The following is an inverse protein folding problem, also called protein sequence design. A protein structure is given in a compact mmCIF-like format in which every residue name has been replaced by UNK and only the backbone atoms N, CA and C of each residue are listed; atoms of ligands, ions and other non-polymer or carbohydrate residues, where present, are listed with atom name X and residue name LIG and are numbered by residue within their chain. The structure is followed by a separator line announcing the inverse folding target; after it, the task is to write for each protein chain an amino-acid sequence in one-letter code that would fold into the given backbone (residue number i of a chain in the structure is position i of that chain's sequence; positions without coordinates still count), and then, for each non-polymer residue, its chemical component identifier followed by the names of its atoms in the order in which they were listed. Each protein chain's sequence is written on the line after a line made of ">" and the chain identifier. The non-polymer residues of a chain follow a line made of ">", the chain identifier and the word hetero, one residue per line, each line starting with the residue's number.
data_IF_398957362155
#
_entry.id   IF_398957362155
#
_cell.length_a   1.000
_cell.length_b   1.000
_cell.length_c   1.000
_cell.angle_alpha   90.00
_cell.angle_beta   90.00
_cell.angle_gamma   90.00
#
_symmetry.space_group_name_H-M   'P 1'
#
loop_
_entity.id
_entity.type
_entity.pdbx_description
1 polymer ?
#
# COMPACT_ATOMS: atom_id res chain seq x y z
N UNK A 1 -9.63 -20.52 10.79
CA UNK A 1 -10.54 -20.08 10.19
C UNK A 1 -10.48 -18.79 11.13
N UNK A 2 -10.54 -17.50 11.11
CA UNK A 2 -10.91 -16.45 11.69
C UNK A 2 -12.36 -16.48 11.64
N UNK A 3 -12.86 -16.38 13.10
CA UNK A 3 -14.18 -15.93 13.34
C UNK A 3 -14.74 -15.12 12.81
N UNK A 4 -16.05 -15.07 12.03
CA UNK A 4 -16.75 -13.74 11.04
C UNK A 4 -17.26 -12.78 12.13
N UNK A 5 -17.68 -13.45 13.48
CA UNK A 5 -18.17 -12.83 14.45
C UNK A 5 -17.07 -11.71 14.90
N UNK A 6 -15.66 -12.51 15.56
CA UNK A 6 -14.71 -11.36 15.86
C UNK A 6 -14.46 -10.20 15.23
N UNK A 7 -14.13 -10.44 13.71
CA UNK A 7 -14.21 -9.59 12.58
C UNK A 7 -14.97 -8.40 12.83
N UNK A 8 -16.19 -8.53 13.04
CA UNK A 8 -17.48 -7.83 13.16
C UNK A 8 -17.56 -7.11 14.68
N UNK A 9 -16.96 -7.99 15.25
CA UNK A 9 -16.99 -6.70 17.12
C UNK A 9 -15.55 -6.18 16.58
N UNK A 10 -14.71 -5.86 15.96
CA UNK A 10 -13.51 -5.40 15.86
C UNK A 10 -13.87 -4.02 14.86
N UNK A 11 -14.87 -3.77 14.40
CA UNK A 11 -15.56 -2.97 13.50
C UNK A 11 -15.91 -1.23 14.56
N UNK A 12 -16.20 -2.20 15.76
CA UNK A 12 -16.23 -1.18 16.87
C UNK A 12 -14.96 -0.44 17.74
N UNK A 13 -13.87 -1.32 17.06
CA UNK A 13 -12.80 -0.86 17.65
C UNK A 13 -11.43 0.31 17.04
N UNK A 14 -11.19 1.54 17.80
CA UNK A 14 -10.41 2.29 17.55
C UNK A 14 -9.08 2.23 16.74
N UNK A 15 -8.59 2.46 16.08
CA UNK A 15 -7.45 2.58 16.16
C UNK A 15 -6.23 3.46 17.08
N UNK A 16 -5.27 2.92 17.75
CA UNK A 16 -4.75 3.23 18.98
C UNK A 16 -4.38 4.91 18.24
N UNK A 17 -3.68 5.04 17.14
CA UNK A 17 -3.02 6.26 16.90
C UNK A 17 -3.89 6.86 15.87
N UNK A 18 -3.95 8.23 15.69
CA UNK A 18 -4.11 9.19 14.32
C UNK A 18 -5.96 9.10 15.12
N UNK A 19 -7.07 10.44 14.37
CA UNK A 19 -8.10 10.25 14.50
C UNK A 19 -9.21 9.17 14.48
N UNK A 20 -10.10 9.32 15.34
CA UNK A 20 -10.93 8.12 15.12
C UNK A 20 -11.81 8.52 13.66
N UNK A 21 -11.90 7.79 13.09
CA UNK A 21 -13.03 8.09 11.65
C UNK A 21 -14.51 7.50 11.87
N UNK A 22 -15.29 8.06 11.88
CA UNK A 22 -17.00 7.52 11.67
C UNK A 22 -16.92 6.68 9.87
N UNK A 23 -16.71 5.70 9.91
CA UNK A 23 -16.68 4.77 8.63
C UNK A 23 -17.77 5.04 7.91
N UNK A 24 -19.36 5.60 9.07
CA UNK A 24 -20.28 5.77 7.92
C UNK A 24 -20.64 7.30 7.23
N UNK A 25 -19.46 7.84 7.59
CA UNK A 25 -19.25 9.30 6.55
C UNK A 25 -18.95 8.94 5.32
N UNK A 26 -18.34 7.79 4.75
CA UNK A 26 -17.99 7.29 4.05
C UNK A 26 -19.22 6.40 3.06
N UNK A 27 -19.67 6.75 1.78
CA UNK A 27 -20.65 5.93 1.15
C UNK A 27 -19.25 4.35 0.58
N UNK A 28 -19.97 3.38 -0.01
CA UNK A 28 -19.98 2.66 -1.44
C UNK A 28 -20.03 3.40 -2.70
N UNK A 29 -21.03 4.10 -2.97
CA UNK A 29 -21.32 5.08 -4.07
C UNK A 29 -21.70 3.91 -4.63
N UNK A 30 -22.36 4.62 -6.02
CA UNK A 30 -22.45 3.97 -7.21
C UNK A 30 -21.10 4.25 -7.83
N UNK A 31 -20.13 3.44 -7.91
CA UNK A 31 -18.78 3.69 -9.19
C UNK A 31 -19.35 4.00 -9.93
N UNK A 32 -19.04 5.19 -10.16
CA UNK A 32 -18.70 6.23 -11.32
C UNK A 32 -17.71 5.34 -12.78
N UNK A 33 -18.92 4.98 -13.96
CA UNK A 33 -17.64 4.06 -14.79
C UNK A 33 -16.93 5.35 -15.41
N UNK A 34 -15.26 4.40 -14.85
CA UNK A 34 -14.04 5.43 -15.71
C UNK A 34 -14.25 4.92 -16.84
N UNK A 35 -14.45 5.76 -17.74
CA UNK A 35 -13.99 5.56 -19.50
C UNK A 35 -13.05 5.41 -20.08
N UNK A 36 -11.93 6.30 -19.38
CA UNK A 36 -10.42 6.37 -20.11
C UNK A 36 -9.37 7.43 -19.41
N UNK A 37 -8.52 7.23 -19.65
CA UNK A 37 -7.58 7.73 -19.05
C UNK A 37 -7.34 9.40 -19.66
N UNK A 38 -7.78 10.25 -19.22
CA UNK A 38 -7.87 11.68 -19.51
C UNK A 38 -6.12 12.38 -19.29
N UNK A 39 -6.38 13.54 -19.82
CA UNK A 39 -5.23 14.51 -19.32
C UNK A 39 -5.06 14.50 -18.31
N UNK A 40 -6.14 14.77 -16.89
CA UNK A 40 -6.45 14.91 -15.54
C UNK A 40 -5.72 13.78 -15.00
N UNK A 41 -6.28 12.37 -15.17
CA UNK A 41 -5.50 11.35 -14.80
C UNK A 41 -4.19 11.03 -15.05
N UNK A 42 -4.19 11.55 -15.98
CA UNK A 42 -2.45 11.13 -16.42
C UNK A 42 -1.26 12.27 -15.73
N UNK A 43 -1.92 13.25 -15.75
CA UNK A 43 -1.02 14.36 -14.57
C UNK A 43 -1.18 13.97 -13.22
N UNK A 44 -2.22 13.30 -12.59
CA UNK A 44 -2.30 12.68 -11.21
C UNK A 44 -1.71 12.22 -11.17
N UNK A 45 -1.20 10.64 -12.16
CA UNK A 45 -0.30 9.59 -12.68
C UNK A 45 1.45 9.78 -12.17
N UNK A 46 1.67 11.02 -12.94
CA UNK A 46 2.79 11.99 -12.89
C UNK A 46 3.48 12.21 -11.75
N UNK A 47 2.33 13.05 -11.02
CA UNK A 47 2.09 13.85 -9.57
C UNK A 47 3.01 12.52 -8.46
N UNK A 48 3.02 11.73 -8.87
CA UNK A 48 2.90 10.07 -7.74
C UNK A 48 3.86 9.27 -8.77
N UNK A 49 4.26 9.65 -9.34
CA UNK A 49 5.55 8.69 -10.34
C UNK A 49 5.05 8.03 -11.29
N UNK A 50 3.56 7.73 -11.50
CA UNK A 50 3.29 6.71 -12.30
C UNK A 50 2.56 7.32 -14.02
N UNK A 51 3.60 6.87 -14.64
CA UNK A 51 3.56 7.39 -16.14
C UNK A 51 2.39 6.48 -16.71
N UNK A 52 1.28 6.80 -16.83
CA UNK A 52 -0.01 6.52 -17.61
C UNK A 52 0.29 6.32 -18.91
N UNK A 53 0.57 7.38 -19.19
CA UNK A 53 0.89 7.65 -20.64
C UNK A 53 1.90 6.14 -21.84
N UNK A 54 2.43 6.07 -20.66
CA UNK A 54 3.66 4.94 -21.35
C UNK A 54 3.41 3.30 -20.19
N UNK A 55 2.23 3.26 -20.11
CA UNK A 55 2.00 2.23 -19.73
C UNK A 55 1.85 0.95 -20.26
N UNK A 56 1.82 0.87 -21.43
CA UNK A 56 2.15 0.00 -22.98
C UNK A 56 3.72 -0.58 -22.81
N UNK A 57 4.36 0.50 -21.94
CA UNK A 57 5.60 0.30 -21.70
C UNK A 57 5.97 0.02 -21.08
N UNK A 58 5.12 -0.75 -19.94
CA UNK A 58 5.80 -0.44 -18.71
C UNK A 58 5.08 -1.69 -18.05
N UNK A 59 5.39 -2.56 -16.58
CA UNK A 59 4.71 -3.24 -16.29
C UNK A 59 3.81 -2.55 -15.50
N UNK A 60 2.77 -2.66 -15.55
CA UNK A 60 1.65 -1.40 -14.93
C UNK A 60 0.33 -1.90 -14.26
N UNK A 61 -0.30 -1.65 -13.22
CA UNK A 61 -1.50 -2.20 -12.49
C UNK A 61 -2.12 -0.40 -12.48
N UNK A 62 -3.31 -0.75 -12.44
CA UNK A 62 -4.28 0.64 -12.71
C UNK A 62 -5.23 0.21 -12.04
N UNK A 63 -5.52 0.56 -10.66
CA UNK A 63 -7.17 0.37 -10.05
C UNK A 63 -7.50 1.73 -9.97
N UNK A 64 -9.36 1.57 -9.88
CA UNK A 64 -10.15 2.90 -9.54
C UNK A 64 -11.15 3.01 -9.14
N UNK A 65 -11.11 3.26 -8.30
CA UNK A 65 -12.29 3.22 -6.91
C UNK A 65 -12.17 1.56 -6.53
N UNK A 66 -12.98 0.59 -7.15
CA UNK A 66 -13.08 -0.66 -6.69
C UNK A 66 -12.70 -1.67 -7.80
N UNK A 67 -12.38 -1.06 -8.92
CA UNK A 67 -11.90 -1.84 -10.46
C UNK A 67 -10.42 -1.82 -10.77
N UNK A 68 -10.14 -2.96 -11.19
CA UNK A 68 -9.09 -2.95 -11.84
C UNK A 68 -8.72 -2.75 -13.35
N UNK A 69 -8.98 -1.42 -13.86
CA UNK A 69 -8.93 -1.27 -15.00
C UNK A 69 -7.61 -1.32 -16.12
N UNK A 70 -6.58 -0.88 -15.48
CA UNK A 70 -5.18 -1.71 -16.66
C UNK A 70 -4.23 -2.25 -15.69
N UNK A 71 -4.18 -3.54 -16.43
CA UNK A 71 -2.91 -4.43 -15.74
C UNK A 71 -2.20 -4.58 -17.40
N UNK A 72 -1.24 -4.81 -17.16
CA UNK A 72 -0.27 -5.37 -17.90
C UNK A 72 1.48 -5.61 -17.19
N UNK A 73 1.87 -6.81 -18.04
CA UNK A 73 3.14 -7.17 -17.57
C UNK A 73 4.03 -7.23 -18.98
N UNK A 74 5.04 -6.32 -19.15
CA UNK A 74 5.96 -6.55 -20.24
C UNK A 74 6.32 -7.60 -20.68
N UNK A 75 5.90 -7.78 -22.28
CA UNK A 75 6.71 -9.28 -23.01
C UNK A 75 7.94 -9.81 -22.45
N UNK A 76 8.79 -9.32 -21.83
CA UNK A 76 10.34 -8.91 -21.60
C UNK A 76 9.91 -10.01 -19.80
N UNK A 77 9.10 -9.49 -19.57
CA UNK A 77 8.50 -10.05 -18.14
C UNK A 77 7.75 -11.24 -17.31
N UNK A 78 7.40 -11.36 -18.77
CA UNK A 78 6.42 -12.46 -18.47
C UNK A 78 6.92 -13.65 -18.13
N UNK A 79 7.86 -14.24 -17.87
CA UNK A 79 8.03 -15.58 -17.14
C UNK A 79 8.98 -14.86 -15.95
N UNK A 80 9.41 -14.08 -15.65
CA UNK A 80 9.80 -13.07 -14.28
C UNK A 80 9.22 -12.40 -13.31
N UNK A 81 7.76 -11.99 -13.67
CA UNK A 81 6.74 -11.59 -12.76
C UNK A 81 5.00 -11.91 -13.20
N UNK A 82 4.19 -12.50 -11.99
CA UNK A 82 3.24 -12.61 -11.66
C UNK A 82 2.68 -10.97 -11.29
N UNK A 83 1.74 -10.52 -12.23
CA UNK A 83 1.01 -9.33 -11.52
C UNK A 83 -0.46 -9.78 -12.11
N UNK A 84 -1.44 -9.79 -10.99
CA UNK A 84 -2.85 -10.26 -11.00
C UNK A 84 -3.65 -9.53 -9.99
N UNK A 85 -4.96 -9.09 -10.52
CA UNK A 85 -6.00 -8.62 -9.49
C UNK A 85 -5.53 -9.93 -7.87
N UNK A 86 -5.91 -9.53 -6.65
CA UNK A 86 -6.26 -10.01 -5.35
C UNK A 86 -6.76 -11.18 -5.26
N UNK A 87 -8.23 -11.21 -6.21
CA UNK A 87 -8.97 -11.82 -6.13
C UNK A 87 -9.05 -13.00 -7.42
N UNK A 88 -8.12 -12.57 -8.35
CA UNK A 88 -7.72 -13.91 -9.37
C UNK A 88 -6.67 -14.85 -8.49
N UNK A 89 -5.50 -14.12 -8.23
CA UNK A 89 -4.72 -14.68 -7.31
C UNK A 89 -5.38 -16.17 -6.23
N UNK A 90 -6.17 -15.15 -5.53
CA UNK A 90 -7.08 -16.36 -4.26
C UNK A 90 -8.08 -17.29 -5.03
N UNK A 91 -8.08 -17.22 -6.55
CA UNK A 91 -9.20 -18.26 -7.12
C UNK A 91 -7.96 -18.87 -7.82
N UNK A 92 -6.72 -18.98 -8.07
CA UNK A 92 -5.88 -19.61 -8.69
C UNK A 92 -5.39 -20.13 -8.17
N UNK A 93 -4.46 -19.88 -6.88
CA UNK A 93 -3.99 -20.05 -6.12
C UNK A 93 -4.04 -20.74 -4.53
N UNK A 94 -4.41 -21.90 -4.52
CA UNK A 94 -4.93 -22.67 -2.92
C UNK A 94 -4.36 -21.90 -1.83
N UNK A 95 -2.96 -21.80 -2.19
CA UNK A 95 -1.72 -20.99 -1.41
C UNK A 95 -1.63 -19.92 -0.84
N UNK A 96 -2.21 -19.09 -1.46
CA UNK A 96 -2.45 -17.50 -1.31
C UNK A 96 -2.99 -17.45 -0.22
N UNK A 97 -3.88 -18.03 0.46
CA UNK A 97 -4.72 -18.25 1.20
C UNK A 97 -4.58 -18.44 2.88
N UNK A 98 -2.97 -18.88 2.17
CA UNK A 98 -2.04 -19.35 3.95
C UNK A 98 -1.76 -18.13 4.24
N UNK A 99 -1.06 -17.14 2.85
CA UNK A 99 -0.03 -15.66 3.33
C UNK A 99 -1.56 -14.60 3.60
N UNK A 100 -2.26 -14.49 3.02
CA UNK A 100 -3.27 -13.53 3.31
C UNK A 100 -3.55 -13.61 4.62
N UNK A 101 -4.05 -11.97 4.97
CA UNK A 101 -4.45 -11.53 6.37
C UNK A 101 -3.50 -12.78 7.77
N UNK A 102 -2.14 -12.70 7.51
CA UNK A 102 -1.03 -13.39 8.08
C UNK A 102 -0.13 -12.39 8.33
N UNK A 103 0.08 -11.16 8.16
CA UNK A 103 1.03 -10.16 8.53
C UNK A 103 0.93 -8.83 8.86
N UNK A 104 -0.92 -8.58 8.83
CA UNK A 104 -1.59 -7.74 9.68
C UNK A 104 -3.13 -8.98 10.30
N UNK A 105 -3.10 -8.50 11.44
CA UNK A 105 -4.56 -9.20 12.31
C UNK A 105 -6.09 -8.75 11.82
N UNK A 106 -6.91 -8.78 10.88
CA UNK A 106 -8.34 -8.46 10.87
C UNK A 106 -8.69 -7.59 11.80
N UNK A 107 -8.65 -8.34 12.83
CA UNK A 107 -9.27 -7.70 14.43
C UNK A 107 -8.63 -6.83 15.07
N UNK A 108 -7.31 -5.86 14.33
CA UNK A 108 -6.25 -5.21 14.91
C UNK A 108 -6.94 -3.91 15.03
N UNK A 109 -7.79 -3.55 14.24
CA UNK A 109 -8.65 -2.13 14.62
C UNK A 109 -10.15 -2.03 13.39
N UNK A 110 -11.29 -0.93 13.99
CA UNK A 110 -12.03 -1.09 12.61
C UNK A 110 -11.93 -0.91 11.28
N UNK A 111 -10.45 -0.35 10.62
CA UNK A 111 -10.09 -0.21 9.41
C UNK A 111 -9.73 -1.83 8.84
N UNK A 112 -9.12 -2.44 9.47
CA UNK A 112 -8.44 -4.23 9.35
C UNK A 112 -9.58 -4.51 9.30
N UNK A 113 -10.44 -4.21 10.51
CA UNK A 113 -11.86 -5.28 9.93
C UNK A 113 -12.37 -4.45 9.05
N UNK A 114 -12.62 -3.94 8.42
CA UNK A 114 -13.78 -3.13 7.62
C UNK A 114 -13.10 -3.79 6.29
N UNK A 115 -12.26 -3.62 5.71
CA UNK A 115 -11.07 -4.27 4.80
C UNK A 115 -11.44 -5.85 4.76
N UNK A 116 -11.17 -6.37 6.07
CA UNK A 116 -11.76 -7.90 5.86
C UNK A 116 -12.62 -7.92 5.25
N UNK A 117 -13.79 -7.46 5.31
CA UNK A 117 -15.07 -7.75 5.07
C UNK A 117 -15.31 -7.15 3.82
N UNK A 118 -14.85 -5.93 3.83
CA UNK A 118 -15.11 -5.14 2.77
C UNK A 118 -14.01 -5.08 1.30
N UNK A 119 -12.85 -5.52 1.54
CA UNK A 119 -12.00 -5.09 0.40
C UNK A 119 -12.48 -5.16 -1.00
N UNK A 120 -12.23 -4.24 -1.68
CA UNK A 120 -12.71 -4.48 -3.38
C UNK A 120 -11.83 -4.37 -3.96
N UNK A 121 -10.60 -5.40 -4.44
CA UNK A 121 -9.68 -5.21 -5.26
C UNK A 121 -8.59 -5.13 -4.54
N UNK A 122 -7.31 -4.56 -5.10
CA UNK A 122 -5.94 -4.61 -4.80
C UNK A 122 -5.29 -5.44 -5.79
N UNK A 123 -3.81 -5.71 -5.75
CA UNK A 123 -3.22 -6.75 -6.50
C UNK A 123 -2.31 -7.62 -5.66
N UNK A 124 -2.31 -8.97 -6.72
CA UNK A 124 -1.05 -9.87 -6.08
C UNK A 124 0.00 -9.49 -7.13
N UNK A 125 1.37 -9.37 -6.67
CA UNK A 125 2.67 -9.43 -6.88
C UNK A 125 3.14 -10.47 -7.02
N UNK A 126 3.79 -11.39 -7.60
CA UNK A 126 5.23 -12.28 -7.14
C UNK A 126 6.14 -11.89 -8.44
N UNK A 127 7.35 -11.90 -7.58
CA UNK A 127 8.52 -11.56 -8.29
C UNK A 127 9.07 -13.04 -8.31
N UNK A 128 9.52 -13.60 -9.42
CA UNK A 128 9.56 -15.24 -8.97
C UNK A 128 10.86 -15.49 -9.21
N UNK A 129 11.44 -16.82 -8.26
CA UNK A 129 12.46 -17.25 -7.89
C UNK A 129 13.99 -16.59 -8.98
N UNK A 130 15.30 -15.96 -8.03
CA UNK A 130 16.07 -15.43 -8.85
C UNK A 130 16.30 -14.49 -10.25
N UNK A 131 14.98 -14.01 -10.26
CA UNK A 131 14.56 -12.79 -11.35
C UNK A 131 14.92 -11.74 -11.02
N UNK A 132 15.21 -10.78 -11.59
CA UNK A 132 15.87 -9.76 -11.82
C UNK A 132 15.02 -8.37 -12.36
N UNK A 133 14.02 -7.44 -11.86
CA UNK A 133 13.06 -6.62 -12.79
C UNK A 133 14.05 -5.17 -12.14
N UNK A 134 14.72 -5.02 -13.49
CA UNK A 134 15.46 -3.29 -13.03
C UNK A 134 15.04 -2.41 -13.80
N UNK A 135 13.60 -2.53 -14.61
CA UNK A 135 12.70 -1.65 -14.68
C UNK A 135 11.69 -1.59 -13.42
N UNK A 136 11.31 -0.53 -12.78
CA UNK A 136 10.48 -0.60 -12.10
C UNK A 136 8.53 -0.62 -12.23
N UNK A 137 8.00 -1.59 -11.68
CA UNK A 137 6.81 -1.71 -11.62
C UNK A 137 6.28 -1.03 -11.25
N UNK A 138 5.02 -0.57 -11.85
CA UNK A 138 4.41 0.35 -11.56
C UNK A 138 2.70 0.27 -11.11
N UNK A 139 2.47 0.35 -9.97
CA UNK A 139 1.12 0.46 -9.32
C UNK A 139 0.61 1.95 -9.64
N UNK A 140 -0.84 1.91 -9.48
CA UNK A 140 -1.38 3.51 -9.02
C UNK A 140 -3.29 2.88 -8.55
N UNK A 141 -3.25 3.64 -7.03
CA UNK A 141 -4.89 3.64 -6.99
C UNK A 141 -5.02 5.01 -7.32
N UNK A 142 -6.25 5.11 -8.02
CA UNK A 142 -6.95 6.42 -8.03
C UNK A 142 -8.47 6.22 -7.59
N UNK A 143 -8.84 7.78 -6.87
CA UNK A 143 -10.22 7.73 -6.23
C UNK A 143 -10.52 8.36 -7.25
N UNK A 144 -12.04 7.85 -8.17
CA UNK A 144 -12.74 9.16 -8.60
C UNK A 144 -14.17 9.17 -8.57
N UNK A 145 -14.88 8.13 -7.45
CA UNK A 145 -15.82 8.89 -7.16
C UNK A 145 -15.77 9.25 -5.56
N UNK A 146 -17.28 10.10 -5.49
CA UNK A 146 -16.59 11.17 -4.29
C UNK A 146 -17.30 10.82 -3.52
N UNK A 147 -16.36 10.94 -1.87
CA UNK A 147 -16.90 10.49 -1.10
C UNK A 147 -17.05 8.71 -0.86
N UNK A 148 -16.14 7.80 -1.54
CA UNK A 148 -16.24 6.73 -1.27
C UNK A 148 -15.15 6.63 -0.25
N UNK A 149 -15.38 5.08 0.43
CA UNK A 149 -14.23 4.13 0.87
C UNK A 149 -13.27 3.39 0.43
N UNK A 150 -12.40 3.69 -0.51
CA UNK A 150 -11.78 2.22 -1.00
C UNK A 150 -10.77 1.54 -0.08
N UNK A 151 -11.30 0.42 0.10
CA UNK A 151 -10.59 -0.52 0.81
C UNK A 151 -9.72 -1.95 0.16
N UNK A 152 -8.93 -1.50 -0.32
CA UNK A 152 -7.99 -2.44 -0.84
C UNK A 152 -7.22 -3.25 -0.14
N UNK A 153 -6.37 -4.60 -0.62
CA UNK A 153 -5.74 -5.32 -0.20
C UNK A 153 -5.00 -6.26 -1.27
N UNK A 154 -3.76 -5.76 -0.90
CA UNK A 154 -2.26 -5.99 -1.66
C UNK A 154 -1.43 -6.86 -1.36
N UNK A 155 -1.49 -7.61 -1.95
CA UNK A 155 -0.01 -9.06 -1.53
C UNK A 155 0.96 -9.06 -2.17
N UNK A 156 2.29 -8.85 -1.60
CA UNK A 156 3.25 -8.75 -2.27
C UNK A 156 4.54 -10.04 -1.94
N UNK A 157 4.75 -10.56 -3.09
CA UNK A 157 5.82 -11.72 -2.94
C UNK A 157 7.24 -11.83 -3.74
N UNK A 158 8.45 -11.56 -3.18
CA UNK A 158 9.15 -11.66 -3.57
C UNK A 158 10.42 -13.06 -3.25
N UNK A 159 10.11 -14.09 -4.22
CA UNK A 159 10.13 -14.98 -4.34
C UNK A 159 12.21 -15.28 -4.07
N UNK A 160 12.82 -16.63 -3.94
CA UNK A 160 13.72 -16.65 -3.09
C UNK A 160 15.06 -15.97 -4.45
N UNK A 161 16.00 -15.12 -3.88
CA UNK A 161 17.28 -14.40 -4.36
C UNK A 161 16.40 -13.84 -5.83
N UNK A 162 15.12 -13.23 -5.50
CA UNK A 162 14.59 -12.61 -6.75
C UNK A 162 15.04 -11.21 -6.57
N UNK A 163 15.18 -9.85 -6.98
CA UNK A 163 15.27 -8.48 -6.82
C UNK A 163 14.08 -7.69 -7.98
N UNK A 164 13.57 -6.49 -7.29
CA UNK A 164 12.80 -5.65 -7.69
C UNK A 164 12.62 -4.26 -7.12
N UNK A 165 11.86 -3.52 -7.93
CA UNK A 165 11.53 -2.67 -7.83
C UNK A 165 9.96 -1.99 -8.37
N UNK A 166 9.43 -1.68 -7.15
CA UNK A 166 8.01 -1.47 -7.45
C UNK A 166 7.83 0.06 -6.47
N UNK A 167 7.07 0.89 -7.61
CA UNK A 167 6.86 2.11 -7.86
C UNK A 167 4.62 1.98 -7.51
N UNK A 168 4.41 2.14 -6.27
CA UNK A 168 2.90 2.46 -5.89
C UNK A 168 2.66 4.09 -5.66
N UNK A 169 2.06 4.55 -6.53
CA UNK A 169 0.88 5.99 -6.82
C UNK A 169 -0.71 6.17 -5.89
N UNK A 170 -0.55 6.26 -5.24
CA UNK A 170 -2.20 6.87 -4.09
C UNK A 170 -2.33 8.41 -4.98
N UNK A 171 -3.11 8.32 -5.30
CA UNK A 171 -3.72 9.72 -5.89
C UNK A 171 -5.43 9.80 -5.96
N UNK A 172 -5.87 11.41 -6.31
CA UNK A 172 -7.42 11.68 -6.28
C UNK A 172 -7.19 12.13 -8.10
N UNK A 173 -8.60 11.64 -8.63
CA UNK A 173 -8.93 12.90 -9.67
C UNK A 173 -9.84 14.09 -9.53
N UNK A 174 -9.47 15.43 -10.17
CA UNK A 174 -9.33 16.49 -9.64
C UNK A 174 -11.00 17.22 -9.48
N UNK A 175 -11.79 16.23 -9.76
CA UNK A 175 -13.05 16.47 -9.29
C UNK A 175 -13.79 15.82 -7.84
N UNK A 176 -12.41 14.95 -7.31
CA UNK A 176 -12.58 14.44 -6.35
C UNK A 176 -12.14 15.28 -5.16
N UNK A 177 -13.23 15.27 -4.09
CA UNK A 177 -12.65 16.41 -2.57
C UNK A 177 -12.62 15.82 -1.92
N UNK A 178 -13.41 14.69 -1.17
CA UNK A 178 -13.36 14.14 0.12
C UNK A 178 -13.59 12.40 -0.44
N UNK A 179 -12.58 11.57 0.76
CA UNK A 179 -13.09 10.07 0.46
C UNK A 179 -12.05 9.45 1.36
N UNK A 180 -11.77 8.40 1.70
CA UNK A 180 -11.33 7.84 2.62
C UNK A 180 -10.42 6.29 1.36
N UNK A 181 -8.97 6.33 1.65
CA UNK A 181 -8.31 5.22 1.54
C UNK A 181 -8.02 4.37 2.61
N UNK A 182 -8.31 3.24 2.09
CA UNK A 182 -8.26 2.25 3.54
C UNK A 182 -7.30 1.05 2.86
N UNK A 183 -5.72 0.90 2.91
CA UNK A 183 -4.66 -0.11 2.31
C UNK A 183 -4.78 -0.84 3.46
N UNK A 184 -4.09 -2.32 2.82
CA UNK A 184 -3.94 -3.14 3.27
C UNK A 184 -3.01 -3.82 2.90
N UNK A 185 -1.31 -4.41 3.41
CA UNK A 185 -0.67 -4.61 2.30
C UNK A 185 0.08 -5.53 2.49
N UNK A 186 0.24 -6.99 2.39
CA UNK A 186 1.46 -7.47 3.20
C UNK A 186 2.40 -7.97 2.17
N UNK A 187 3.84 -7.87 2.59
CA UNK A 187 4.80 -7.91 1.75
C UNK A 187 5.76 -9.10 2.38
N UNK A 188 6.12 -10.48 1.67
CA UNK A 188 6.46 -11.07 1.76
C UNK A 188 8.47 -11.52 1.23
N UNK A 189 9.78 -11.20 1.95
CA UNK A 189 10.72 -10.75 1.02
C UNK A 189 11.36 -12.16 1.28
N UNK A 190 11.67 -13.32 0.54
CA UNK A 190 11.72 -14.80 1.23
C UNK A 190 13.59 -14.63 0.56
N UNK A 191 14.02 -15.64 1.25
CA UNK A 191 15.61 -15.91 1.26
C UNK A 191 16.01 -15.31 0.15
N UNK A 192 16.88 -14.34 0.86
CA UNK A 192 18.04 -13.54 -0.29
C UNK A 192 17.40 -12.92 -1.14
N UNK A 193 15.83 -12.38 -1.22
CA UNK A 193 15.48 -11.66 -2.15
C UNK A 193 15.68 -10.17 -1.68
N UNK A 194 15.38 -9.25 -2.53
CA UNK A 194 15.93 -7.57 -2.55
C UNK A 194 14.63 -7.12 -3.19
N UNK A 195 13.52 -6.20 -2.38
CA UNK A 195 12.67 -5.54 -2.66
C UNK A 195 12.55 -4.00 -2.35
N UNK A 196 12.85 -3.17 -3.30
CA UNK A 196 12.36 -1.94 -3.39
C UNK A 196 11.42 -1.93 -3.22
N UNK A 197 10.43 -0.79 -2.46
CA UNK A 197 8.95 -0.58 -2.69
C UNK A 197 8.91 0.99 -2.30
N UNK A 198 8.98 1.65 -3.41
CA UNK A 198 8.39 3.31 -3.37
C UNK A 198 7.11 3.61 -3.25
N UNK A 199 6.25 4.19 -2.58
CA UNK A 199 5.00 4.82 -2.34
C UNK A 199 5.29 6.19 -2.36
N UNK A 200 4.12 6.65 -3.43
CA UNK A 200 4.00 8.48 -3.30
C UNK A 200 2.74 8.53 -3.61
N UNK A 201 2.75 9.14 -2.00
CA UNK A 201 1.20 9.77 -1.73
C UNK A 201 0.80 11.46 -2.47
N UNK A 202 -0.41 11.61 -2.57
CA UNK A 202 -0.91 13.01 -3.27
C UNK A 202 -2.04 13.17 -2.80
N UNK A 203 -3.05 13.95 -2.08
CA UNK A 203 -4.06 13.68 -1.73
C UNK A 203 -4.86 15.43 -1.56
N UNK A 204 -5.84 15.60 -1.12
CA UNK A 204 -6.72 16.65 -1.24
C UNK A 204 -6.94 17.00 0.08
N UNK A 205 -7.23 18.62 0.63
CA UNK A 205 -7.23 18.65 1.91
C UNK A 205 -8.72 18.11 2.90
N UNK A 206 -9.22 17.53 2.32
CA UNK A 206 -10.22 16.50 3.01
C UNK A 206 -10.82 15.20 2.69
N UNK A 207 -9.11 14.86 2.28
CA UNK A 207 -9.00 13.12 2.46
C UNK A 207 -8.64 12.32 3.65
N UNK A 208 -9.00 11.39 3.91
CA UNK A 208 -8.73 10.59 4.56
C UNK A 208 -7.28 9.49 4.80
N UNK A 209 -6.90 8.91 5.07
CA UNK A 209 -5.66 7.69 4.78
C UNK A 209 -5.97 6.86 5.97
N UNK A 210 -5.68 5.61 5.77
CA UNK A 210 -5.66 4.21 6.91
C UNK A 210 -4.89 3.27 6.00
N UNK A 211 -3.53 3.34 6.09
CA UNK A 211 -2.72 2.28 5.81
C UNK A 211 -2.36 1.25 6.90
N UNK A 212 -2.69 -0.02 6.80
CA UNK A 212 -1.83 -1.20 7.13
C UNK A 212 -0.83 -2.20 6.38
N UNK A 213 0.05 -2.00 6.99
CA UNK A 213 1.51 -2.98 6.17
C UNK A 213 2.34 -3.83 7.43
N UNK A 214 2.21 -5.31 6.91
CA UNK A 214 2.59 -5.89 7.14
C UNK A 214 3.77 -6.38 6.35
N UNK A 215 5.02 -6.22 6.89
CA UNK A 215 6.22 -6.75 6.21
C UNK A 215 7.18 -8.20 6.75
N UNK A 216 7.34 -8.88 5.70
CA UNK A 216 8.41 -10.13 6.56
C UNK A 216 9.34 -10.63 5.81
N UNK A 217 10.68 -10.96 6.59
CA UNK A 217 11.79 -10.57 5.90
C UNK A 217 12.63 -12.13 5.85
N UNK A 218 13.11 -12.89 5.37
CA UNK A 218 13.68 -13.98 5.55
C UNK A 218 15.21 -13.40 5.46
N UNK A 219 16.02 -14.91 5.80
CA UNK A 219 17.30 -15.19 5.66
C UNK A 219 18.00 -14.34 4.79
N UNK A 220 19.35 -13.03 5.11
CA UNK A 220 19.72 -12.89 3.63
C UNK A 220 18.53 -11.63 3.03
N UNK A 221 17.60 -11.82 3.16
CA UNK A 221 16.54 -11.00 2.27
C UNK A 221 16.63 -9.47 2.71
N UNK A 222 16.45 -8.45 1.88
CA UNK A 222 16.42 -7.12 2.11
C UNK A 222 15.33 -6.02 1.57
N UNK A 223 14.34 -5.31 2.57
CA UNK A 223 13.48 -4.33 2.35
C UNK A 223 13.86 -3.29 2.18
N UNK A 224 13.76 -2.53 1.46
CA UNK A 224 13.57 -1.16 0.99
C UNK A 224 12.36 -0.23 0.77
N UNK A 225 11.59 0.51 1.98
CA UNK A 225 10.81 1.05 1.49
C UNK A 225 10.88 2.53 1.77
N UNK A 226 10.72 3.21 0.61
CA UNK A 226 10.73 4.81 0.43
C UNK A 226 9.14 5.03 0.22
N UNK A 227 8.82 6.13 1.56
CA UNK A 227 7.32 6.71 1.31
C UNK A 227 7.58 7.76 1.32
N UNK A 228 6.86 8.78 0.32
CA UNK A 228 7.02 10.02 0.19
C UNK A 228 5.19 10.60 -0.05
N UNK A 229 5.01 12.00 0.64
CA UNK A 229 3.65 12.37 0.67
C UNK A 229 4.23 13.95 0.32
N UNK A 230 3.41 14.37 -0.48
CA UNK A 230 3.59 15.99 -0.22
C UNK A 230 2.28 16.54 -0.39
N UNK A 231 2.07 17.35 -0.15
CA UNK A 231 0.92 18.70 -0.20
C UNK A 231 -0.51 18.42 0.92
N UNK A 232 -1.44 18.13 0.89
CA UNK A 232 -2.63 18.41 1.86
C UNK A 232 -3.73 17.16 1.89
N UNK A 233 -3.48 16.83 3.09
CA UNK A 233 -4.60 16.07 3.12
C UNK A 233 -5.36 15.96 4.43
N UNK A 234 -6.56 15.66 4.96
CA UNK A 234 -7.17 15.75 6.25
C UNK A 234 -6.80 15.28 7.33
N UNK A 235 -6.56 13.41 7.69
CA UNK A 235 -5.54 12.54 8.37
C UNK A 235 -4.98 11.59 8.09
N UNK A 236 -4.11 11.22 8.19
CA UNK A 236 -3.31 10.10 7.43
C UNK A 236 -3.37 9.37 9.05
N UNK A 237 -3.53 8.28 8.68
CA UNK A 237 -2.12 7.22 9.81
C UNK A 237 -2.04 5.76 9.66
N UNK A 238 -0.43 5.61 9.73
CA UNK A 238 -0.28 3.95 9.18
C UNK A 238 0.84 4.15 9.87
N UNK A 239 1.27 2.75 10.68
CA UNK A 239 2.69 2.17 10.65
C UNK A 239 2.46 1.03 10.78
N UNK A 240 3.52 0.79 9.66
CA UNK A 240 4.24 -0.38 8.54
C UNK A 240 4.86 -1.01 9.85
N UNK A 241 4.84 -2.48 9.99
CA UNK A 241 5.53 -3.36 10.84
C UNK A 241 6.38 -4.08 10.32
N UNK A 242 7.21 -4.30 10.15
CA UNK A 242 8.26 -5.09 9.76
C UNK A 242 8.91 -6.54 10.28
N UNK A 243 8.94 -7.51 10.29
CA UNK A 243 9.63 -8.41 10.88
C UNK A 243 10.61 -9.04 10.21
N UNK A 244 11.88 -8.97 11.14
CA UNK A 244 13.33 -9.65 10.01
C UNK A 244 13.20 -11.00 11.33
N UNK A 245 12.91 -11.78 10.52
CA UNK A 245 12.79 -13.60 11.24
C UNK A 245 14.22 -14.13 10.51
N UNK A 246 14.72 -13.46 9.82
CA UNK A 246 16.00 -13.96 9.31
C UNK A 246 17.11 -14.10 9.45
N UNK A 247 17.99 -14.41 9.40
CA UNK A 247 19.42 -14.37 9.60
C UNK A 247 20.18 -13.38 8.57
N UNK A 248 21.07 -11.94 9.23
CA UNK A 248 21.32 -11.03 8.23
C UNK A 248 20.22 -10.53 7.44
N UNK A 249 18.94 -10.47 7.70
CA UNK A 249 17.95 -10.00 7.39
C UNK A 249 18.12 -8.58 7.16
N UNK A 250 17.63 -7.30 6.42
CA UNK A 250 18.12 -6.42 6.55
C UNK A 250 16.82 -5.12 6.09
N UNK A 251 16.43 -4.26 6.92
CA UNK A 251 15.07 -3.51 6.21
C UNK A 251 15.91 -1.85 6.34
N UNK A 252 15.42 -0.73 5.62
CA UNK A 252 15.47 0.38 5.84
C UNK A 252 14.02 1.42 5.49
N UNK A 253 13.87 1.90 6.11
CA UNK A 253 12.37 2.72 5.79
C UNK A 253 12.44 4.41 5.96
N UNK A 254 12.87 4.42 4.32
CA UNK A 254 12.66 5.83 4.34
C UNK A 254 11.86 6.79 3.91
N UNK A 255 11.05 7.82 4.89
CA UNK A 255 10.31 8.58 4.57
C UNK A 255 10.21 10.11 4.60
N UNK A 256 9.68 10.71 3.43
CA UNK A 256 9.94 12.10 2.87
C UNK A 256 8.48 12.87 2.62
N UNK A 257 8.24 13.82 3.82
CA UNK A 257 6.90 14.65 4.36
C UNK A 257 6.83 15.70 3.77
N UNK A 258 6.22 16.03 3.31
CA UNK A 258 5.59 17.70 3.55
C UNK A 258 4.49 18.10 3.44
N UNK A 259 3.69 18.99 4.34
CA UNK A 259 2.26 19.07 4.33
C UNK A 259 2.37 20.45 4.98
N UNK A 260 1.16 21.16 4.20
CA UNK A 260 0.93 22.05 4.65
C UNK A 260 -0.71 22.33 5.04
N UNK A 261 -1.44 23.23 5.24
CA UNK A 261 -2.77 23.61 5.74
C UNK A 261 -2.76 23.53 6.81
N UNK A 262 -4.06 22.24 7.11
CA UNK A 262 -4.83 22.49 8.32
C UNK A 262 -4.36 20.52 8.56
N UNK A 263 -3.61 20.05 7.74
CA UNK A 263 -2.89 18.47 7.32
C UNK A 263 -2.44 17.85 8.65
N UNK A 264 -3.51 16.65 9.29
CA UNK A 264 -2.94 15.64 10.49
C UNK A 264 -2.17 14.42 9.92
N UNK A 265 -1.42 14.15 10.11
CA UNK A 265 -0.53 12.69 9.89
C UNK A 265 0.31 12.20 11.18
N UNK A 266 -0.06 10.70 11.62
CA UNK A 266 0.67 10.13 12.35
C UNK A 266 1.10 9.10 11.48
N UNK A 267 2.63 8.96 11.27
CA UNK A 267 3.34 8.17 10.40
C UNK A 267 4.48 7.30 11.27
N UNK A 268 4.08 5.91 11.44
CA UNK A 268 5.20 5.16 12.05
C UNK A 268 5.94 4.49 11.54
N UNK A 269 7.43 3.82 12.22
CA UNK A 269 7.60 2.87 11.59
C UNK A 269 8.12 1.36 12.55
N UNK A 270 7.73 0.42 12.41
CA UNK A 270 8.02 -0.70 13.56
C UNK A 270 9.00 -1.73 13.25
N UNK A 271 9.75 -2.27 13.34
CA UNK A 271 10.85 -2.91 13.14
C UNK A 271 10.87 -4.20 14.27
N UNK A 272 10.43 -5.81 14.04
CA UNK A 272 10.92 -6.45 15.16
C UNK A 272 12.19 -7.03 14.71
N UNK A 273 13.58 -6.91 15.50
CA UNK A 273 14.91 -7.62 14.53
C UNK A 273 14.62 -9.25 15.73
N UNK A 274 14.13 -10.59 14.76
CA UNK A 274 14.06 -11.51 15.42
C UNK A 274 15.42 -12.56 15.03
N UNK A 275 15.67 -12.37 13.67
CA UNK A 275 17.20 -13.30 12.96
C UNK A 275 18.50 -12.92 13.48
N UNK A 276 19.26 -13.59 13.77
CA UNK A 276 20.43 -13.05 14.39
C UNK A 276 21.67 -12.15 12.96
N UNK A 277 22.02 -10.87 13.47
CA UNK A 277 22.78 -9.80 12.93
C UNK A 277 21.67 -8.97 12.03
N UNK A 278 21.02 -9.08 12.27
CA UNK A 278 19.07 -8.61 11.71
C UNK A 278 19.68 -7.04 11.58
N UNK A 279 19.56 -6.25 10.74
CA UNK A 279 19.85 -5.07 11.31
C UNK A 279 18.75 -3.83 10.34
N UNK A 280 18.19 -2.96 11.03
CA UNK A 280 17.39 -2.17 10.37
C UNK A 280 17.60 -0.75 10.71
N UNK A 281 16.69 0.60 9.86
CA UNK A 281 17.18 1.32 9.65
C UNK A 281 15.61 2.07 9.48
N UNK A 282 15.52 3.69 10.29
CA UNK A 282 14.20 4.05 10.04
C UNK A 282 14.45 5.63 9.89
N UNK A 283 13.82 6.16 8.74
CA UNK A 283 14.61 7.52 8.67
C UNK A 283 13.95 8.59 8.01
N UNK A 284 12.92 9.38 8.89
CA UNK A 284 12.25 10.28 8.09
C UNK A 284 12.37 11.47 8.21
N UNK A 285 12.08 12.05 7.40
CA UNK A 285 12.49 13.90 6.62
C UNK A 285 11.56 14.55 6.45
N UNK A 286 10.45 15.46 8.05
CA UNK A 286 9.29 16.02 7.58
C UNK A 286 9.28 17.42 7.45
N UNK A 287 8.87 18.04 6.82
CA UNK A 287 8.34 19.63 7.20
C UNK A 287 6.83 19.87 6.55
N UNK A 288 6.27 20.32 8.47
CA UNK A 288 5.19 21.07 8.42
C UNK A 288 4.87 22.11 8.04
N UNK A 289 3.92 22.87 7.44
CA UNK A 289 3.95 24.39 7.19
C UNK A 289 2.75 24.69 7.08
N UNK A 290 2.38 25.86 7.39
CA UNK A 290 0.87 26.28 8.14
C UNK A 290 0.47 25.56 9.57
N UNK A 291 -0.57 25.61 9.38
CA UNK A 291 -1.42 24.81 10.80
C UNK A 291 -0.84 23.31 11.20
N UNK A 292 -0.29 22.36 10.15
CA UNK A 292 0.05 21.37 9.54
C UNK A 292 0.26 20.45 10.99
N UNK A 293 0.28 19.46 11.39
CA UNK A 293 0.78 18.48 12.51
C UNK A 293 1.14 17.16 12.01
N UNK A 294 2.36 16.86 11.97
CA UNK A 294 2.91 15.87 12.19
C UNK A 294 3.85 15.27 12.81
N UNK A 295 3.10 13.74 13.21
CA UNK A 295 3.48 12.45 14.12
C UNK A 295 4.29 12.55 13.81
N UNK A 296 5.27 11.64 14.56
CA UNK A 296 6.18 10.57 14.27
C UNK A 296 6.59 9.33 15.37
N UNK A 297 6.35 8.00 14.29
CA UNK A 297 6.44 6.93 15.84
C UNK A 297 7.71 6.42 14.71
N UNK A 298 8.78 5.67 15.67
CA UNK A 298 9.91 4.77 15.25
C UNK A 298 9.98 3.84 17.01
N UNK A 299 9.39 2.35 16.03
CA UNK A 299 10.13 1.20 17.41
C UNK A 299 11.05 -0.12 16.59
N UNK A 300 12.06 0.01 17.10
CA UNK A 300 12.77 -1.29 16.58
C UNK A 300 13.17 -2.08 17.84
#
# INVERSE_FOLDING_TARGET
>A
MLRDEDVRKALEKPAKYGADLDLSSYGFGEAEEFAEIDRDVSRRGMEVGVDLDKRRYLSTFLHVDYSTVYKSVQRQFKDDLELMTIDEALRRYNWVRGLFWRLRDPCEDKYTAFAALNARGGYFMRILEGRKILIPIQACFLLFTQGIIQPVHNLIIAEPGSEAHILTGCTIHPRVTRGLHLGVTEIYVRKGAKLTYTMVHRWGPEFDVRSRTGILVEDGGVFVSNYVMLGELRTFQSQPSARLIGSSSRTSMNNVVYLRGRSEMDLGGEVLLEGAGSRAEIILSSVAADDAKITTRGRS
#
